data_IF_131157154537
#
_entry.id   IF_131157154537
#
_cell.length_a   1.000
_cell.length_b   1.000
_cell.length_c   1.000
_cell.angle_alpha   90.00
_cell.angle_beta   90.00
_cell.angle_gamma   90.00
#
_symmetry.space_group_name_H-M   'P 1'
#
loop_
_entity.id
_entity.type
_entity.pdbx_description
1 polymer ?
#
# COMPACT_ATOMS: atom_id res chain seq x y z
N UNK A 1 -17.88 -22.08 -2.55
CA UNK A 1 -17.68 -20.99 -3.83
C UNK A 1 -16.62 -20.52 -3.26
N UNK A 2 -15.53 -19.62 -3.05
CA UNK A 2 -15.45 -18.00 -2.30
C UNK A 2 -16.77 -17.48 -2.37
N UNK A 3 -16.74 -16.97 -1.30
CA UNK A 3 -18.02 -16.03 -1.23
C UNK A 3 -16.48 -14.72 -1.17
N UNK A 4 -16.74 -13.75 -2.48
CA UNK A 4 -16.36 -12.46 -2.55
C UNK A 4 -16.45 -11.59 -1.84
N UNK A 5 -17.94 -11.17 -1.40
CA UNK A 5 -17.85 -10.06 -1.21
C UNK A 5 -17.38 -10.75 0.75
N UNK A 6 -16.85 -11.14 1.03
CA UNK A 6 -16.42 -11.39 2.40
C UNK A 6 -14.83 -11.37 2.27
N UNK A 7 -13.98 -11.15 1.48
CA UNK A 7 -12.71 -11.33 0.80
C UNK A 7 -11.95 -9.18 0.99
N UNK A 8 -11.55 -9.24 1.85
CA UNK A 8 -10.72 -7.69 2.04
C UNK A 8 -9.09 -8.24 1.62
N UNK A 9 -9.22 -7.30 0.78
CA UNK A 9 -7.86 -7.27 -0.21
C UNK A 9 -7.04 -6.01 0.27
N UNK A 10 -5.84 -6.17 1.04
CA UNK A 10 -5.00 -5.34 1.53
C UNK A 10 -3.57 -4.87 0.70
N UNK A 11 -2.65 -3.86 0.79
CA UNK A 11 -1.68 -3.98 -0.04
C UNK A 11 -0.94 -2.59 0.61
N UNK A 12 0.46 -2.56 0.29
CA UNK A 12 0.83 -1.23 0.99
C UNK A 12 1.43 -0.56 -0.55
N UNK A 13 1.54 0.89 -0.46
CA UNK A 13 1.84 1.65 -1.19
C UNK A 13 3.12 2.77 -0.72
N UNK A 14 4.29 3.29 -1.20
CA UNK A 14 5.34 3.73 -0.75
C UNK A 14 5.02 4.90 -1.97
N UNK A 15 4.98 6.16 -1.26
CA UNK A 15 4.83 7.53 -1.63
C UNK A 15 6.14 8.13 -1.24
N UNK A 16 6.78 8.83 -2.51
CA UNK A 16 7.89 9.40 -2.43
C UNK A 16 6.85 10.86 -2.86
N UNK A 17 7.68 12.02 -1.40
CA UNK A 17 7.52 12.95 -1.34
C UNK A 17 8.26 14.05 -2.49
N UNK A 18 9.41 13.12 -3.21
CA UNK A 18 9.98 14.19 -4.33
C UNK A 18 8.91 13.89 -5.52
N UNK A 19 8.71 15.37 -6.08
CA UNK A 19 7.29 15.70 -7.33
C UNK A 19 8.33 14.22 -8.38
N UNK A 20 9.23 14.07 -8.72
CA UNK A 20 9.63 12.82 -9.22
C UNK A 20 9.01 11.30 -9.49
N UNK A 21 8.03 11.25 -10.58
CA UNK A 21 7.88 10.02 -10.97
C UNK A 21 9.34 9.46 -11.47
N UNK A 22 8.86 8.08 -10.25
CA UNK A 22 9.52 6.81 -11.16
C UNK A 22 9.84 6.62 -12.80
N UNK A 23 10.55 7.07 -13.27
CA UNK A 23 10.84 6.72 -14.85
C UNK A 23 11.15 5.20 -14.98
N UNK A 24 11.34 4.49 -14.34
CA UNK A 24 11.79 3.56 -14.61
C UNK A 24 11.30 2.70 -16.40
N UNK A 25 10.16 3.15 -16.72
CA UNK A 25 9.70 2.49 -17.64
C UNK A 25 9.37 3.72 -18.58
N UNK A 26 9.88 4.78 -18.86
CA UNK A 26 10.52 6.25 -19.47
C UNK A 26 10.95 5.14 -20.93
N UNK A 27 10.59 5.28 -22.43
CA UNK A 27 11.65 4.92 -23.25
C UNK A 27 11.32 6.34 -23.85
N UNK A 28 12.34 6.65 -24.49
CA UNK A 28 12.64 8.24 -25.18
C UNK A 28 13.24 7.47 -26.39
N UNK A 29 12.33 7.72 -27.58
CA UNK A 29 12.42 7.73 -28.98
C UNK A 29 13.75 8.84 -29.20
N UNK A 30 14.28 8.88 -30.20
CA UNK A 30 15.04 10.00 -30.54
C UNK A 30 15.69 9.64 -31.97
N UNK A 31 16.11 10.25 -33.54
CA UNK A 31 17.02 9.87 -34.12
C UNK A 31 18.16 9.09 -33.97
N UNK A 32 18.98 10.10 -33.14
CA UNK A 32 20.30 9.97 -32.53
C UNK A 32 20.26 10.09 -30.92
N UNK A 33 20.92 8.81 -30.67
CA UNK A 33 21.15 8.48 -29.45
C UNK A 33 21.65 9.99 -28.69
N UNK A 34 20.46 10.12 -27.39
CA UNK A 34 20.54 11.56 -27.10
C UNK A 34 21.55 11.90 -25.51
N UNK A 35 22.54 10.78 -25.39
CA UNK A 35 23.38 10.86 -24.46
C UNK A 35 22.73 11.40 -23.34
N UNK A 36 21.38 11.38 -23.09
CA UNK A 36 21.21 11.89 -21.70
C UNK A 36 21.01 10.88 -20.30
N UNK A 37 21.77 11.75 -19.37
CA UNK A 37 21.88 10.29 -18.36
C UNK A 37 20.73 11.81 -17.24
N UNK A 38 19.44 11.01 -16.82
CA UNK A 38 19.35 11.69 -15.82
C UNK A 38 19.27 11.42 -14.36
N UNK A 39 19.87 12.22 -13.67
CA UNK A 39 20.14 11.85 -11.88
C UNK A 39 19.16 11.84 -11.26
N UNK A 40 18.71 11.06 -10.76
CA UNK A 40 17.79 10.71 -9.66
C UNK A 40 17.75 10.70 -8.59
N UNK A 41 17.64 11.71 -7.35
CA UNK A 41 17.31 11.72 -5.94
C UNK A 41 17.10 10.59 -5.74
N UNK A 42 18.00 9.41 -5.27
CA UNK A 42 17.92 7.70 -4.61
C UNK A 42 16.85 8.10 -3.12
N UNK A 43 17.49 9.23 -2.18
CA UNK A 43 17.17 9.61 -1.06
C UNK A 43 16.35 10.60 -0.65
N UNK A 44 15.33 10.39 -1.72
CA UNK A 44 13.88 11.52 -1.09
C UNK A 44 13.10 10.77 -0.17
N UNK A 45 12.27 12.04 0.82
CA UNK A 45 11.74 11.44 2.18
C UNK A 45 10.69 10.60 1.23
N UNK A 46 10.05 9.53 2.38
CA UNK A 46 8.92 8.63 1.84
C UNK A 46 8.22 8.32 2.99
N UNK A 47 6.76 8.01 2.50
CA UNK A 47 6.22 7.31 3.32
C UNK A 47 5.12 6.05 2.90
N UNK A 48 5.04 4.76 3.84
CA UNK A 48 4.42 4.01 3.27
C UNK A 48 2.73 4.02 3.80
N UNK A 49 1.92 4.11 3.04
CA UNK A 49 0.33 3.91 3.13
C UNK A 49 0.09 2.29 3.07
N UNK A 50 -0.91 1.97 4.05
CA UNK A 50 -1.69 0.86 3.95
C UNK A 50 -3.10 0.93 3.42
N UNK A 51 -3.60 0.53 2.76
CA UNK A 51 -4.97 0.42 2.32
C UNK A 51 -5.40 -1.05 2.17
N UNK A 52 -6.82 -1.04 2.18
CA UNK A 52 -7.67 -2.28 1.58
C UNK A 52 -9.00 -2.22 1.03
N UNK A 53 -9.60 -2.79 0.26
CA UNK A 53 -10.53 -2.95 -0.55
C UNK A 53 -11.21 -3.81 -0.56
N UNK A 54 -12.61 -3.89 -0.29
CA UNK A 54 -13.57 -5.16 -0.55
C UNK A 54 -15.48 -4.62 -0.89
N UNK A 55 -15.65 -5.85 -1.34
CA UNK A 55 -17.29 -5.24 -2.36
C UNK A 55 -18.02 -4.14 -1.78
N UNK A 56 -17.96 -3.62 -0.76
CA UNK A 56 -18.78 -2.52 -0.41
C UNK A 56 -17.67 -1.26 -0.37
N UNK A 57 -16.54 -1.20 -0.45
CA UNK A 57 -15.62 0.11 -0.72
C UNK A 57 -14.04 -0.19 0.30
N UNK A 58 -14.02 1.02 0.24
CA UNK A 58 -12.56 0.62 1.23
C UNK A 58 -12.05 1.04 2.35
N UNK A 59 -11.26 0.79 3.04
CA UNK A 59 -10.54 0.84 4.25
C UNK A 59 -9.17 1.41 4.49
N UNK A 60 -9.39 2.27 5.20
CA UNK A 60 -7.77 3.32 5.26
C UNK A 60 -7.63 4.28 3.65
N UNK A 61 -7.24 4.83 3.86
CA UNK A 61 -5.51 5.16 3.54
C UNK A 61 -4.63 4.62 5.15
N UNK A 62 -3.99 4.24 5.93
CA UNK A 62 -3.56 4.59 6.51
C UNK A 62 -1.82 4.63 6.88
N UNK A 63 -1.47 5.90 7.11
CA UNK A 63 0.28 6.13 7.07
C UNK A 63 1.33 5.45 8.37
N UNK A 64 2.14 5.06 8.03
CA UNK A 64 3.32 4.72 8.79
C UNK A 64 3.89 5.88 9.25
N UNK A 65 4.20 6.36 10.39
CA UNK A 65 5.65 6.91 10.64
C UNK A 65 6.86 6.51 11.02
N UNK A 66 7.64 6.49 9.71
CA UNK A 66 9.19 5.82 9.57
C UNK A 66 8.62 4.35 8.80
N UNK A 67 9.72 3.61 9.21
CA UNK A 67 9.88 2.48 8.76
C UNK A 67 8.97 1.03 9.02
N UNK A 68 8.34 0.23 7.81
CA UNK A 68 7.53 -0.93 7.97
C UNK A 68 8.39 -1.84 9.02
N UNK A 69 8.46 -1.91 10.02
CA UNK A 69 9.01 -3.63 10.70
C UNK A 69 7.44 -3.88 11.12
N UNK A 70 7.63 -5.15 11.59
CA UNK A 70 6.47 -5.95 11.98
C UNK A 70 5.89 -5.82 13.27
N UNK A 71 6.70 -5.16 14.41
CA UNK A 71 5.76 -4.45 15.05
C UNK A 71 5.04 -3.36 14.86
N UNK A 72 6.00 -2.13 13.79
CA UNK A 72 4.92 -0.80 13.49
C UNK A 72 3.47 -1.60 12.65
N UNK A 73 3.63 -2.59 11.84
CA UNK A 73 2.95 -3.02 11.48
C UNK A 73 1.29 -3.75 12.15
N UNK A 74 1.73 -4.71 13.24
CA UNK A 74 0.88 -4.70 14.34
C UNK A 74 0.22 -3.85 14.92
N UNK A 75 1.37 -2.65 15.14
CA UNK A 75 0.70 -1.87 16.22
C UNK A 75 -0.32 -0.86 15.23
N UNK A 76 -0.05 -0.78 13.67
CA UNK A 76 -0.65 -0.26 12.82
C UNK A 76 -2.39 -1.19 12.93
N UNK A 77 -2.29 -2.15 12.60
CA UNK A 77 -3.33 -3.23 12.57
C UNK A 77 -4.39 -2.72 13.95
N UNK A 78 -3.99 -3.06 15.15
CA UNK A 78 -4.70 -3.36 16.56
C UNK A 78 -4.89 -2.22 16.95
N UNK A 79 -4.17 -0.86 16.47
CA UNK A 79 -4.28 1.01 16.91
C UNK A 79 -5.40 1.15 15.85
N UNK A 80 -5.09 1.61 14.32
CA UNK A 80 -5.72 1.81 13.16
C UNK A 80 -6.90 1.09 12.68
N UNK A 81 -6.33 -0.48 12.31
CA UNK A 81 -7.29 -0.75 11.43
C UNK A 81 -8.57 -1.64 12.11
N UNK A 82 -7.94 -2.33 12.87
CA UNK A 82 -9.16 -2.89 13.84
C UNK A 82 -10.38 -2.56 14.24
N UNK A 83 -10.02 -1.13 14.97
CA UNK A 83 -11.54 0.07 15.43
C UNK A 83 -12.23 0.32 14.35
N UNK A 84 -11.86 0.27 12.97
CA UNK A 84 -12.57 0.76 11.60
C UNK A 84 -13.28 -0.85 11.28
N UNK A 85 -12.80 -1.29 11.10
CA UNK A 85 -13.03 -2.76 10.52
C UNK A 85 -14.46 -3.44 11.60
N UNK A 86 -14.71 -3.14 13.23
CA UNK A 86 -15.29 -3.02 14.25
C UNK A 86 -16.50 -2.40 14.06
N UNK A 87 -16.41 -1.26 13.73
CA UNK A 87 -17.38 -0.02 13.16
C UNK A 87 -18.01 -0.12 11.80
N UNK A 88 -17.13 -1.01 10.70
CA UNK A 88 -18.44 -0.94 9.78
C UNK A 88 -18.85 -2.49 9.63
N UNK A 89 -19.54 -2.68 10.94
CA UNK A 89 -19.75 -4.06 10.83
C UNK A 89 -19.19 -5.11 9.61
N UNK A 90 -18.40 -5.31 9.58
CA UNK A 90 -17.46 -6.39 8.71
C UNK A 90 -17.41 -7.16 9.68
N UNK A 91 -17.28 -7.38 10.48
CA UNK A 91 -17.62 -8.56 11.62
C UNK A 91 -18.29 -9.28 11.84
N UNK A 92 -19.99 -9.17 11.28
CA UNK A 92 -20.72 -9.67 11.38
C UNK A 92 -21.07 -11.26 10.63
N UNK A 93 -20.31 -10.91 9.10
CA UNK A 93 -20.03 -11.53 7.92
C UNK A 93 -18.72 -12.44 8.01
N UNK A 94 -18.45 -12.57 9.56
CA UNK A 94 -16.81 -13.42 9.42
C UNK A 94 -16.14 -13.44 8.21
N UNK A 95 -15.21 -12.77 8.73
CA UNK A 95 -13.72 -12.64 7.51
C UNK A 95 -12.88 -13.78 8.68
N UNK A 96 -13.18 -14.97 7.46
CA UNK A 96 -12.72 -16.27 8.23
C UNK A 96 -10.98 -16.56 8.10
N UNK A 97 -10.65 -15.59 7.09
CA UNK A 97 -9.51 -15.68 6.60
C UNK A 97 -8.76 -14.84 6.89
N UNK A 98 -7.80 -13.63 7.14
CA UNK A 98 -6.57 -12.90 7.09
C UNK A 98 -5.27 -14.00 6.52
N UNK A 99 -5.52 -13.97 5.30
CA UNK A 99 -4.35 -14.74 4.87
C UNK A 99 -3.37 -13.45 4.27
N UNK A 100 -2.73 -13.25 5.72
CA UNK A 100 -1.33 -12.35 5.51
C UNK A 100 -0.69 -13.37 4.69
N UNK A 101 -0.71 -12.63 3.15
CA UNK A 101 0.65 -12.73 2.53
C UNK A 101 1.50 -12.40 2.65
N UNK A 102 2.86 -12.87 3.48
CA UNK A 102 3.54 -12.60 3.76
C UNK A 102 4.82 -12.72 2.52
N UNK A 103 5.12 -10.91 1.95
CA UNK A 103 5.98 -10.93 1.30
C UNK A 103 6.25 -9.69 1.85
N UNK A 104 7.37 -9.50 2.77
CA UNK A 104 8.42 -9.30 2.23
C UNK A 104 9.30 -9.40 3.95
#
# INVERSE_FOLDING_TARGET
>A
MLDVAKILWIDEAIFKLNSHVNRHDIIYWSVANPRLTLEREVNSPRFVVWAGVWSCGMLGPFSFDGNVTADSYLKMITDKVMPYVKDMDLMRHQLTTLHLCGII
#
